data_IF_409161122034
#
_entry.id   IF_409161122034
#
_cell.length_a   1.000
_cell.length_b   1.000
_cell.length_c   1.000
_cell.angle_alpha   90.00
_cell.angle_beta   90.00
_cell.angle_gamma   90.00
#
_symmetry.space_group_name_H-M   'P 1'
#
loop_
_entity.id
_entity.type
_entity.pdbx_description
1 polymer ?
#
# COMPACT_ATOMS: atom_id res chain seq x y z
N UNK A 1 0.77 19.17 -5.53
CA UNK A 1 1.26 20.83 -5.60
C UNK A 1 0.41 21.49 -6.67
N UNK A 2 -0.14 22.95 -6.66
CA UNK A 2 -1.09 23.08 -7.32
C UNK A 2 -2.41 22.42 -7.70
N UNK A 3 -2.76 21.37 -7.26
CA UNK A 3 -3.93 20.20 -7.59
C UNK A 3 -3.35 19.56 -9.04
N UNK A 4 -2.14 19.49 -9.32
CA UNK A 4 -1.72 19.17 -11.20
C UNK A 4 -0.34 18.59 -10.88
N UNK A 5 0.27 18.84 -10.10
CA UNK A 5 1.81 17.90 -9.84
C UNK A 5 1.82 17.09 -9.02
N UNK A 6 2.26 15.62 -8.66
CA UNK A 6 1.78 15.15 -8.40
C UNK A 6 3.38 14.08 -8.29
N UNK A 7 3.91 14.26 -6.76
CA UNK A 7 5.19 13.22 -6.46
C UNK A 7 4.54 11.99 -5.43
N UNK A 8 4.83 11.31 -5.96
CA UNK A 8 4.71 9.98 -5.30
C UNK A 8 5.67 8.64 -5.74
N UNK A 9 6.22 8.11 -4.85
CA UNK A 9 6.61 6.92 -4.98
C UNK A 9 6.16 5.86 -4.37
N UNK A 10 5.84 4.90 -4.85
CA UNK A 10 5.34 3.40 -4.31
C UNK A 10 6.41 2.59 -4.42
N UNK A 11 5.95 1.96 -2.77
CA UNK A 11 6.85 0.72 -2.78
C UNK A 11 6.82 -0.60 -3.43
N UNK A 12 7.87 -1.39 -4.36
CA UNK A 12 7.44 -2.69 -5.05
C UNK A 12 6.90 -3.48 -4.35
N UNK A 13 6.76 -3.64 -3.02
CA UNK A 13 6.68 -4.55 -1.78
C UNK A 13 5.50 -4.74 -1.55
N UNK A 14 4.40 -3.68 -1.73
CA UNK A 14 3.18 -3.28 -1.68
C UNK A 14 2.39 -3.72 -3.24
N UNK A 15 2.71 -3.45 -4.01
CA UNK A 15 2.36 -4.13 -5.03
C UNK A 15 2.19 -6.12 -4.74
N UNK A 16 3.24 -6.60 -4.66
CA UNK A 16 3.11 -8.36 -3.90
C UNK A 16 2.66 -8.48 -3.03
N UNK A 17 2.39 -7.30 -2.03
CA UNK A 17 1.46 -7.81 -0.97
C UNK A 17 0.28 -7.45 -1.36
N UNK A 18 -0.44 -6.69 -2.08
CA UNK A 18 -1.89 -6.57 -2.40
C UNK A 18 -2.53 -7.52 -3.30
N UNK A 19 -1.03 -8.06 -4.63
CA UNK A 19 -1.66 -9.12 -5.09
C UNK A 19 -1.88 -10.28 -4.43
N UNK A 20 -1.12 -10.72 -3.29
CA UNK A 20 -1.48 -12.05 -2.44
C UNK A 20 -2.25 -11.94 -1.81
N UNK A 21 -2.75 -10.53 -1.00
CA UNK A 21 -4.09 -10.13 -0.18
C UNK A 21 -5.22 -10.75 -1.13
N UNK A 22 -5.66 -9.75 -1.94
CA UNK A 22 -6.37 -10.66 -3.26
C UNK A 22 -6.65 -11.70 -4.00
N UNK A 23 -5.28 -12.53 -3.61
CA UNK A 23 -5.84 -14.29 -4.06
C UNK A 23 -6.04 -14.85 -3.01
N UNK A 24 -5.32 -14.44 -1.72
CA UNK A 24 -5.96 -15.48 -0.19
C UNK A 24 -7.60 -15.16 -0.27
N UNK A 25 -7.71 -13.45 -0.76
CA UNK A 25 -9.05 -13.37 -0.09
C UNK A 25 -10.23 -13.80 -1.06
N UNK A 26 -10.18 -14.00 -2.67
CA UNK A 26 -10.75 -14.95 -3.47
C UNK A 26 -11.13 -16.38 -3.19
N UNK A 27 -9.94 -16.78 -2.25
CA UNK A 27 -10.23 -18.27 -1.29
C UNK A 27 -11.15 -18.43 -0.32
N UNK A 28 -10.56 -17.13 -0.11
CA UNK A 28 -11.34 -17.30 1.65
C UNK A 28 -12.89 -16.81 1.55
N UNK A 29 -13.22 -16.03 0.67
CA UNK A 29 -14.32 -15.46 0.14
C UNK A 29 -15.41 -16.77 -0.04
N UNK A 30 -14.81 -17.79 -0.68
CA UNK A 30 -15.42 -18.94 -1.21
C UNK A 30 -15.70 -20.34 0.81
N UNK A 31 -14.59 -20.00 1.42
CA UNK A 31 -14.78 -20.52 2.60
C UNK A 31 -15.81 -19.69 3.61
N UNK A 32 -15.77 -18.72 3.59
CA UNK A 32 -16.35 -17.80 4.94
C UNK A 32 -17.35 -16.82 4.48
N UNK A 33 -18.79 -16.98 5.15
CA UNK A 33 -20.03 -16.28 4.22
C UNK A 33 -19.88 -14.64 5.15
N UNK A 34 -19.03 -14.45 6.09
CA UNK A 34 -18.71 -13.61 6.64
C UNK A 34 -17.61 -12.74 5.80
N UNK A 35 -17.96 -11.53 5.36
CA UNK A 35 -16.62 -10.67 4.49
C UNK A 35 -15.60 -10.07 5.60
N UNK A 36 -16.28 -9.56 7.12
CA UNK A 36 -15.26 -8.60 7.94
C UNK A 36 -14.12 -10.24 8.49
N UNK A 37 -14.78 -11.19 8.47
CA UNK A 37 -13.71 -12.39 9.07
C UNK A 37 -12.72 -12.56 7.97
N UNK A 38 -13.07 -13.08 6.31
CA UNK A 38 -12.50 -13.31 4.93
C UNK A 38 -11.01 -12.13 5.23
N UNK A 39 -11.84 -10.83 5.32
CA UNK A 39 -10.80 -9.86 5.46
C UNK A 39 -9.83 -9.55 6.47
N UNK A 40 -9.55 -9.99 7.54
CA UNK A 40 -9.18 -10.23 8.76
C UNK A 40 -8.51 -11.56 8.49
N UNK A 41 -8.85 -12.64 8.64
CA UNK A 41 -7.80 -13.87 7.54
C UNK A 41 -7.19 -13.19 6.37
N UNK A 42 -7.52 -12.68 5.79
CA UNK A 42 -6.39 -12.40 4.09
C UNK A 42 -5.22 -11.36 4.50
N UNK A 43 -6.19 -10.22 5.33
CA UNK A 43 -4.87 -9.47 6.07
C UNK A 43 -3.69 -10.13 7.01
N UNK A 44 -4.57 -11.35 8.18
CA UNK A 44 -3.53 -12.16 8.54
C UNK A 44 -2.51 -12.86 7.63
N UNK A 45 -2.88 -13.60 6.86
CA UNK A 45 -1.92 -14.30 5.62
C UNK A 45 -0.82 -13.22 5.48
N UNK A 46 -1.36 -11.95 4.54
CA UNK A 46 -0.54 -11.10 4.28
C UNK A 46 0.62 -10.48 4.72
N UNK A 47 0.15 -9.94 6.43
CA UNK A 47 0.76 -10.13 7.48
C UNK A 47 2.24 -11.15 7.98
N UNK A 48 1.37 -12.32 8.18
CA UNK A 48 2.11 -13.05 8.83
C UNK A 48 3.09 -14.52 8.09
N UNK A 49 2.32 -14.16 7.12
CA UNK A 49 2.89 -15.11 5.86
C UNK A 49 2.73 -16.53 5.59
N UNK A 50 2.80 -16.90 3.99
CA UNK A 50 2.19 -18.07 4.15
C UNK A 50 2.46 -19.57 4.85
N UNK A 51 3.92 -19.37 5.38
CA UNK A 51 3.99 -20.21 6.55
C UNK A 51 3.47 -20.67 7.77
N UNK A 52 3.11 -19.48 8.16
CA UNK A 52 2.15 -19.02 9.55
C UNK A 52 0.43 -19.82 9.01
N UNK A 53 0.12 -19.42 7.27
CA UNK A 53 -1.22 -20.01 6.88
C UNK A 53 -1.23 -20.98 7.14
N UNK A 54 -0.15 -21.66 6.63
CA UNK A 54 -0.26 -23.21 6.28
C UNK A 54 -0.39 -23.81 8.06
N UNK A 55 0.78 -23.84 8.90
CA UNK A 55 0.24 -23.79 10.21
C UNK A 55 -0.85 -23.42 10.95
N UNK A 56 -1.71 -22.83 10.92
CA UNK A 56 -2.72 -22.54 11.27
C UNK A 56 -3.63 -23.15 10.43
N UNK A 57 -3.66 -23.80 9.37
CA UNK A 57 -4.70 -24.05 8.70
C UNK A 57 -5.86 -23.67 7.49
N UNK A 58 -5.37 -22.23 8.07
CA UNK A 58 -6.37 -21.18 6.96
C UNK A 58 -5.68 -21.41 5.11
N UNK A 59 -4.74 -21.96 4.82
CA UNK A 59 -4.64 -22.27 3.80
C UNK A 59 -4.36 -23.54 3.89
N UNK A 60 -4.26 -24.36 2.74
CA UNK A 60 -3.21 -25.75 2.26
C UNK A 60 -1.96 -25.39 1.33
N UNK A 61 -1.39 -26.42 1.50
CA UNK A 61 -0.12 -26.08 0.51
C UNK A 61 -0.26 -26.54 -0.91
N UNK A 62 -1.65 -26.85 -1.44
CA UNK A 62 -1.60 -26.68 -2.94
C UNK A 62 -1.90 -25.07 -3.29
N UNK A 63 -3.01 -24.65 -2.20
CA UNK A 63 -2.89 -23.33 -2.39
C UNK A 63 -2.36 -22.14 -1.94
N UNK A 64 -1.24 -22.36 -1.14
CA UNK A 64 0.14 -21.37 -1.09
C UNK A 64 0.87 -21.79 -2.57
N UNK A 65 1.25 -22.91 -2.93
CA UNK A 65 1.70 -23.18 -3.61
C UNK A 65 1.26 -22.12 -4.95
N UNK A 66 0.19 -22.66 -5.49
CA UNK A 66 -0.30 -22.34 -6.70
C UNK A 66 -0.60 -20.72 -6.70
N UNK A 67 -1.22 -19.85 -5.51
CA UNK A 67 -0.87 -18.00 -5.34
C UNK A 67 0.94 -17.94 -5.46
N UNK A 68 1.79 -18.77 -5.18
CA UNK A 68 3.17 -18.54 -5.49
C UNK A 68 3.41 -18.49 -6.47
N UNK A 69 3.11 -19.60 -6.93
CA UNK A 69 3.77 -19.67 -8.85
C UNK A 69 3.14 -18.43 -9.60
N UNK A 70 1.51 -18.21 -9.16
CA UNK A 70 1.39 -17.13 -9.95
C UNK A 70 1.87 -15.69 -9.52
N UNK A 71 2.14 -15.27 -8.28
CA UNK A 71 3.04 -14.28 -7.93
C UNK A 71 4.37 -13.78 -8.68
N UNK A 72 5.20 -15.44 -8.70
CA UNK A 72 6.25 -15.50 -8.97
C UNK A 72 6.56 -15.10 -10.35
N UNK A 73 5.61 -15.39 -11.13
CA UNK A 73 5.23 -15.74 -12.56
C UNK A 73 4.93 -14.02 -13.09
N UNK A 74 4.22 -13.67 -11.86
CA UNK A 74 3.79 -12.17 -12.53
C UNK A 74 4.74 -10.71 -12.23
N UNK A 75 5.63 -11.33 -11.17
CA UNK A 75 6.74 -10.27 -10.59
C UNK A 75 7.79 -10.66 -11.14
N UNK A 76 8.11 -11.32 -12.53
CA UNK A 76 9.59 -12.07 -12.46
C UNK A 76 10.78 -10.69 -12.96
N UNK A 77 10.00 -9.64 -13.40
CA UNK A 77 10.64 -8.87 -13.53
C UNK A 77 11.38 -7.78 -12.53
N UNK A 78 10.19 -7.60 -11.39
CA UNK A 78 11.14 -7.19 -10.00
C UNK A 78 12.09 -7.99 -9.09
N UNK A 79 12.36 -9.24 -9.35
CA UNK A 79 13.28 -9.64 -8.04
C UNK A 79 13.55 -11.38 -9.05
N UNK A 80 14.22 -11.94 -8.22
CA UNK A 80 15.00 -13.28 -8.32
C UNK A 80 13.53 -13.69 -7.72
N UNK A 81 12.85 -15.83 -8.39
CA UNK A 81 11.68 -16.17 -7.53
C UNK A 81 12.20 -16.43 -5.96
N UNK A 82 13.14 -17.01 -5.85
CA UNK A 82 13.39 -17.25 -4.68
C UNK A 82 13.74 -15.94 -3.18
N UNK A 83 13.59 -14.94 -3.84
CA UNK A 83 13.77 -13.79 -2.32
C UNK A 83 12.11 -13.30 -2.38
N UNK A 84 11.32 -13.61 -3.78
CA UNK A 84 9.72 -13.25 -3.76
C UNK A 84 9.20 -14.27 -2.74
N UNK A 85 9.22 -15.53 -3.42
CA UNK A 85 8.99 -17.04 -2.64
C UNK A 85 8.79 -16.78 -1.14
N UNK A 86 10.49 -16.07 -0.35
CA UNK A 86 10.86 -16.42 0.70
C UNK A 86 9.95 -14.97 1.39
N UNK A 87 9.76 -13.58 0.48
CA UNK A 87 8.83 -12.74 1.23
C UNK A 87 7.67 -13.21 1.78
N UNK A 88 7.09 -14.51 0.18
CA UNK A 88 5.47 -14.60 0.55
C UNK A 88 5.41 -15.56 2.19
N UNK A 89 6.40 -16.51 1.74
CA UNK A 89 6.51 -17.34 3.34
C UNK A 89 6.59 -16.96 4.51
N UNK A 90 7.26 -15.21 4.62
CA UNK A 90 7.38 -14.58 6.00
C UNK A 90 6.58 -13.43 6.12
N UNK A 91 5.75 -13.46 4.82
CA UNK A 91 5.23 -12.29 5.02
C UNK A 91 5.52 -10.68 5.50
N UNK A 92 4.82 -9.58 5.29
CA UNK A 92 5.11 -7.93 5.17
C UNK A 92 5.35 -7.73 6.64
N UNK A 93 5.55 -8.61 7.50
CA UNK A 93 6.78 -8.61 9.30
C UNK A 93 8.01 -8.76 8.99
N UNK A 94 8.08 -9.32 7.54
CA UNK A 94 10.07 -9.42 7.20
C UNK A 94 10.28 -8.21 6.45
N UNK A 95 9.20 -7.36 6.12
CA UNK A 95 9.74 -6.11 5.12
C UNK A 95 11.30 -5.17 5.89
N UNK A 96 11.31 -4.84 6.57
CA UNK A 96 12.29 -4.39 7.69
C UNK A 96 13.66 -4.92 7.32
N UNK A 97 13.94 -6.01 6.68
CA UNK A 97 15.35 -6.75 6.40
C UNK A 97 15.41 -6.32 5.26
N UNK A 98 14.76 -5.47 4.04
CA UNK A 98 14.79 -4.88 2.91
C UNK A 98 15.00 -3.23 3.31
N UNK A 99 14.93 -2.72 4.46
CA UNK A 99 14.92 -1.13 4.70
C UNK A 99 16.23 -0.74 4.49
N UNK A 100 16.17 0.62 4.10
CA UNK A 100 17.29 0.76 3.20
C UNK A 100 18.22 0.15 2.81
N UNK A 101 17.79 -0.53 1.87
CA UNK A 101 18.63 -2.19 0.98
C UNK A 101 18.90 -1.01 -0.37
N UNK A 102 20.24 -0.21 -0.84
CA UNK A 102 19.89 0.11 -2.00
C UNK A 102 20.29 -1.07 -3.25
N UNK A 103 21.09 -2.24 -2.46
CA UNK A 103 21.65 -3.32 -3.31
C UNK A 103 20.07 -4.43 -4.11
N UNK A 104 19.39 -4.25 -3.37
CA UNK A 104 17.95 -5.11 -3.28
C UNK A 104 17.00 -4.67 -4.10
N UNK A 105 16.42 -5.70 -4.83
CA UNK A 105 15.54 -4.55 -6.09
C UNK A 105 14.11 -4.15 -4.95
N UNK A 106 13.48 -4.94 -4.47
CA UNK A 106 12.70 -4.70 -3.42
C UNK A 106 12.98 -3.63 -1.78
N UNK A 107 14.17 -3.42 -2.57
CA UNK A 107 14.23 -2.21 -1.21
C UNK A 107 13.66 -0.98 -1.28
N UNK A 108 13.62 -0.42 0.00
CA UNK A 108 12.69 0.93 -0.30
C UNK A 108 13.39 1.95 1.08
N UNK A 109 13.18 2.88 0.73
CA UNK A 109 13.96 4.07 1.93
C UNK A 109 13.04 4.20 2.84
N UNK A 110 13.36 4.26 4.02
CA UNK A 110 12.63 3.60 5.84
C UNK A 110 13.37 5.02 6.71
N UNK A 111 13.00 5.70 7.57
CA UNK A 111 13.02 6.28 8.67
C UNK A 111 13.85 5.59 10.36
N UNK A 112 14.35 4.69 10.04
CA UNK A 112 14.30 3.71 11.61
C UNK A 112 15.92 4.00 12.18
N UNK A 113 16.40 5.11 11.60
CA UNK A 113 17.31 4.89 12.87
C UNK A 113 19.01 4.57 12.04
N UNK A 114 18.86 3.84 10.94
CA UNK A 114 19.80 3.64 10.18
C UNK A 114 20.62 4.77 9.36
N UNK A 115 21.19 3.88 8.28
CA UNK A 115 21.64 5.14 7.32
C UNK A 115 20.30 4.78 6.11
N UNK A 116 19.72 6.13 6.00
CA UNK A 116 18.61 6.26 5.00
C UNK A 116 19.04 6.02 3.80
N UNK A 117 18.82 5.11 2.94
CA UNK A 117 18.71 5.25 1.13
C UNK A 117 18.15 6.68 0.89
N UNK A 118 19.02 7.40 0.25
CA UNK A 118 18.53 8.71 -0.50
C UNK A 118 17.89 8.83 -1.74
N UNK A 119 17.77 7.37 -2.24
CA UNK A 119 17.42 7.03 -3.88
C UNK A 119 16.08 7.85 -3.79
N UNK A 120 15.10 8.07 -3.16
CA UNK A 120 13.96 8.79 -2.88
C UNK A 120 13.73 10.53 -2.50
N UNK A 121 14.97 10.38 -2.15
CA UNK A 121 15.01 12.25 -2.13
C UNK A 121 14.51 13.14 -2.69
N UNK A 122 13.61 14.15 -2.59
CA UNK A 122 13.38 14.48 -4.05
C UNK A 122 13.51 16.41 -3.61
N UNK A 123 15.24 17.02 -4.11
CA UNK A 123 15.43 18.76 -3.38
C UNK A 123 14.54 19.25 -4.65
N UNK A 124 13.89 20.24 -4.30
CA UNK A 124 13.05 21.11 -5.27
C UNK A 124 13.29 22.68 -4.83
N UNK A 125 13.54 23.44 -6.27
CA UNK A 125 13.16 24.93 -5.75
C UNK A 125 12.41 25.38 -6.76
N UNK A 126 11.29 26.17 -6.10
CA UNK A 126 9.91 26.54 -7.03
C UNK A 126 10.03 28.38 -6.59
N UNK A 127 9.72 28.91 -7.65
CA UNK A 127 9.03 30.49 -7.29
C UNK A 127 8.32 30.02 -7.22
N UNK A 128 8.19 31.08 -5.32
CA UNK A 128 7.00 31.74 -4.68
C UNK A 128 5.81 31.57 -5.24
N UNK A 129 6.17 32.53 -6.86
CA UNK A 129 4.61 33.17 -7.61
C UNK A 129 4.22 31.71 -7.99
N UNK A 130 4.82 31.29 -8.36
CA UNK A 130 3.95 29.75 -9.04
C UNK A 130 3.41 28.89 -7.91
N UNK A 131 3.92 29.16 -6.75
CA UNK A 131 2.81 28.18 -6.07
C UNK A 131 1.72 28.65 -4.98
N UNK A 132 0.71 27.74 -5.83
CA UNK A 132 -0.50 28.29 -5.04
C UNK A 132 -0.93 27.00 -3.67
N UNK A 133 -0.27 26.00 -4.16
CA UNK A 133 -0.90 24.89 -2.72
C UNK A 133 0.29 23.94 -2.68
N UNK A 134 0.31 23.48 -1.46
CA UNK A 134 1.43 21.93 -1.65
C UNK A 134 0.48 21.32 -0.61
N UNK A 135 -0.04 19.69 -0.81
CA UNK A 135 -0.66 18.82 -0.03
C UNK A 135 0.26 17.76 0.14
N UNK A 136 -0.04 17.79 1.58
CA UNK A 136 1.07 16.61 1.70
C UNK A 136 0.07 15.73 2.62
N UNK A 137 0.05 14.13 1.80
CA UNK A 137 -1.20 13.03 2.13
C UNK A 137 -0.55 11.49 2.17
N UNK A 138 -1.12 10.82 3.03
CA UNK A 138 -0.72 9.22 3.38
C UNK A 138 -1.70 8.56 2.41
N UNK A 139 -1.15 7.62 2.18
CA UNK A 139 -1.59 6.32 1.47
C UNK A 139 -2.73 5.71 1.99
N UNK A 140 -3.38 5.96 2.85
CA UNK A 140 -4.93 5.90 3.28
C UNK A 140 -5.86 6.49 2.49
N UNK A 141 -5.45 7.30 1.66
CA UNK A 141 -6.08 8.47 0.16
C UNK A 141 -6.07 7.35 -1.32
N UNK A 142 -7.09 6.61 -1.34
CA UNK A 142 -6.51 5.38 -2.43
C UNK A 142 -6.57 6.43 -4.27
N UNK A 143 -6.97 7.55 -3.83
CA UNK A 143 -7.38 8.18 -5.09
C UNK A 143 -6.99 9.88 -4.26
N UNK A 144 -6.33 10.70 -5.20
CA UNK A 144 -6.05 12.34 -5.64
C UNK A 144 -7.26 12.78 -5.58
N UNK A 145 -7.89 13.91 -5.22
CA UNK A 145 -9.18 14.61 -5.68
C UNK A 145 -9.03 15.46 -6.94
N UNK A 146 -9.50 16.00 -7.40
CA UNK A 146 -9.38 17.13 -8.54
C UNK A 146 -9.16 18.53 -8.37
N UNK A 147 -9.87 18.60 -6.63
CA UNK A 147 -9.62 19.91 -5.56
C UNK A 147 -8.94 20.01 -4.88
N UNK A 148 -8.06 21.20 -4.65
CA UNK A 148 -6.96 21.62 -3.64
C UNK A 148 -8.38 21.70 -2.20
N UNK A 149 -8.43 20.71 -1.57
CA UNK A 149 -8.88 21.10 -0.03
C UNK A 149 -8.71 19.78 0.89
N UNK A 150 -9.18 19.70 1.82
CA UNK A 150 -9.52 18.78 2.93
C UNK A 150 -10.70 17.87 2.17
N UNK A 151 -11.79 18.81 1.95
CA UNK A 151 -13.16 18.37 2.01
C UNK A 151 -13.16 17.42 0.72
N UNK A 152 -12.17 17.60 -0.76
CA UNK A 152 -12.13 17.09 -1.78
C UNK A 152 -11.20 15.74 -1.22
N UNK A 153 -10.34 15.77 -0.59
CA UNK A 153 -10.04 14.46 0.15
C UNK A 153 -11.11 13.56 0.86
N UNK A 154 -11.41 14.40 1.43
CA UNK A 154 -12.87 13.32 2.44
C UNK A 154 -13.78 12.90 1.30
N UNK A 155 -14.18 13.40 0.32
CA UNK A 155 -15.12 12.72 -0.80
C UNK A 155 -14.29 11.74 -1.42
N UNK A 156 -13.30 12.24 -1.80
CA UNK A 156 -12.40 10.69 -2.73
C UNK A 156 -12.50 9.38 -2.02
N UNK A 157 -12.48 9.57 -0.23
CA UNK A 157 -12.04 8.66 0.34
C UNK A 157 -13.52 8.31 0.27
N UNK A 158 -14.70 8.83 0.51
CA UNK A 158 -16.29 8.12 0.71
C UNK A 158 -16.24 7.56 -0.42
N UNK A 159 -16.03 8.21 -1.63
CA UNK A 159 -16.00 7.50 -2.92
C UNK A 159 -15.64 6.06 -2.68
N UNK A 160 -14.58 6.07 -2.59
CA UNK A 160 -13.53 4.21 -2.07
C UNK A 160 -14.05 3.64 -1.18
N UNK A 161 -14.62 4.02 -0.60
CA UNK A 161 -15.67 3.51 0.21
C UNK A 161 -17.00 2.74 -0.05
N UNK A 162 -17.56 3.63 -1.05
CA UNK A 162 -18.85 3.32 -1.44
C UNK A 162 -18.13 2.31 -2.77
N UNK A 163 -17.61 2.85 -3.19
CA UNK A 163 -17.40 1.56 -4.58
C UNK A 163 -16.27 0.41 -4.32
N UNK A 164 -15.85 0.18 -3.27
CA UNK A 164 -14.94 -0.53 -3.38
C UNK A 164 -14.15 -1.30 -1.75
N UNK A 165 -15.28 -1.46 -0.94
CA UNK A 165 -15.19 -1.28 0.54
C UNK A 165 -13.93 -2.30 1.02
N UNK A 166 -13.75 -3.28 0.31
CA UNK A 166 -13.21 -4.20 0.93
C UNK A 166 -11.80 -3.95 0.23
N UNK A 167 -11.65 -2.55 -0.85
CA UNK A 167 -10.36 -2.42 -1.68
C UNK A 167 -9.72 -3.73 -2.50
N UNK A 168 -10.42 -4.24 -3.01
CA UNK A 168 -10.36 -5.83 -4.12
C UNK A 168 -10.25 -5.54 -5.77
N UNK A 169 -10.35 -3.85 -5.97
CA UNK A 169 -10.76 -3.61 -7.41
C UNK A 169 -10.20 -2.25 -7.45
N UNK A 170 -11.70 -1.47 -7.81
CA UNK A 170 -10.56 -0.77 -8.24
C UNK A 170 -9.13 0.18 -7.25
N UNK A 171 -9.47 -0.12 -6.29
CA UNK A 171 -9.00 0.63 -4.99
C UNK A 171 -7.86 -0.13 -4.42
N UNK A 172 -7.70 -1.63 -5.04
CA UNK A 172 -6.87 -2.56 -5.05
C UNK A 172 -5.89 -2.19 -3.86
N UNK A 173 -5.55 -2.66 -2.46
CA UNK A 173 -4.83 -2.77 -1.27
C UNK A 173 -4.42 -3.63 -1.21
N UNK A 174 -3.26 -3.55 0.09
CA UNK A 174 -2.92 -4.12 1.25
C UNK A 174 -3.41 -4.40 2.29
N UNK A 175 -4.87 -3.68 2.33
CA UNK A 175 -5.82 -3.66 3.17
C UNK A 175 -7.22 -3.59 2.80
N UNK A 176 -8.23 -3.80 3.44
CA UNK A 176 -9.54 -3.46 2.99
C UNK A 176 -10.64 -3.13 4.06
N UNK A 177 -11.22 -2.48 3.98
CA UNK A 177 -12.14 -1.75 4.87
C UNK A 177 -13.27 -2.55 5.39
N UNK A 178 -13.50 -3.08 6.88
CA UNK A 178 -14.40 -3.88 7.43
C UNK A 178 -15.46 -3.17 8.16
N UNK A 179 -17.04 -3.27 9.17
CA UNK A 179 -17.54 -3.25 9.50
C UNK A 179 -17.18 -1.75 10.67
N UNK A 180 -15.82 -2.79 11.45
CA UNK A 180 -15.27 -1.74 12.01
C UNK A 180 -14.21 -1.10 12.20
N UNK A 181 -13.72 -1.27 11.02
CA UNK A 181 -12.19 -0.24 10.87
C UNK A 181 -12.09 0.10 9.01
N UNK A 182 -11.39 1.42 9.37
CA UNK A 182 -10.95 1.72 7.53
C UNK A 182 -9.94 0.63 6.91
N UNK A 183 -9.54 0.83 5.94
CA UNK A 183 -8.48 0.04 5.40
C UNK A 183 -7.52 0.77 6.05
N UNK A 184 -7.01 1.90 6.32
CA UNK A 184 -5.78 2.35 6.25
C UNK A 184 -5.92 3.89 7.60
N UNK A 185 -5.24 4.57 7.92
CA UNK A 185 -5.09 6.12 8.70
C UNK A 185 -4.92 6.82 7.86
N UNK A 186 -5.42 7.89 7.92
CA UNK A 186 -5.84 8.88 6.48
C UNK A 186 -5.05 10.20 7.14
N UNK A 187 -4.24 10.97 6.50
CA UNK A 187 -3.60 12.18 7.07
C UNK A 187 -3.53 13.03 5.86
N UNK A 188 -3.98 14.39 5.73
CA UNK A 188 -3.50 15.25 4.85
C UNK A 188 -3.82 16.78 5.43
N UNK A 189 -2.45 17.43 4.86
CA UNK A 189 -1.88 18.71 5.29
C UNK A 189 -1.94 19.32 3.66
N UNK A 190 -2.75 20.77 4.16
CA UNK A 190 -2.98 21.20 2.57
C UNK A 190 -2.34 22.94 2.94
N UNK A 191 -1.75 23.16 2.58
CA UNK A 191 -0.77 24.72 2.75
C UNK A 191 -1.50 25.62 1.70
N UNK A 192 -1.79 26.55 1.54
CA UNK A 192 -2.45 27.22 0.44
C UNK A 192 -1.87 28.38 0.37
N UNK A 193 -2.43 29.94 -0.51
CA UNK A 193 -2.09 30.70 -0.45
C UNK A 193 -3.01 31.87 0.78
N UNK A 194 -3.69 31.32 1.38
CA UNK A 194 -4.67 31.77 2.63
C UNK A 194 -4.05 31.20 3.72
N UNK A 195 -3.31 30.01 4.10
CA UNK A 195 -2.72 29.27 5.17
C UNK A 195 -1.24 29.27 5.40
N UNK A 196 -1.10 29.60 4.22
CA UNK A 196 0.94 29.68 4.35
C UNK A 196 1.84 30.19 3.77
N UNK A 197 1.16 30.21 2.28
CA UNK A 197 2.32 30.87 0.94
C UNK A 197 1.97 32.60 1.18
N UNK A 198 2.81 32.52 1.44
CA UNK A 198 2.10 34.49 1.31
C UNK A 198 3.79 35.06 0.67
N UNK A 199 3.51 36.14 -0.47
CA UNK A 199 4.53 36.39 -0.69
C UNK A 199 4.86 37.81 0.02
N UNK A 200 6.43 38.04 0.18
CA UNK A 200 6.90 39.12 0.98
C UNK A 200 6.73 40.07 0.69
#
# INVERSE_FOLDING_TARGET
MNGTRLIQRKKPIDDVSTQSRLAVHSILSQRHPDPDEVEKLSRYVCFEGYDAALQQGILSASETGRICDMLVARFANLTDPEILSGFLDWGIRSQFMLANRTDHPMGFPTLNCDETSLVDIIDLRLPLADLTSVELFTDGYFQTPDAVSIAAWEQSFALSEAEDFHKLHRFANVKGSTSREFADDRSVIVVDSINGIKAA
#
